data_IF_739062864418
#
_entry.id   IF_739062864418
#
_cell.length_a   1.000
_cell.length_b   1.000
_cell.length_c   1.000
_cell.angle_alpha   90.00
_cell.angle_beta   90.00
_cell.angle_gamma   90.00
#
_symmetry.space_group_name_H-M   'P 1'
#
loop_
_entity.id
_entity.type
_entity.pdbx_description
1 polymer ?
#
# COMPACT_ATOMS: atom_id res chain seq x y z
N UNK A 1 -41.79 -21.51 -6.32
CA UNK A 1 -40.71 -20.73 -5.32
C UNK A 1 -41.08 -19.89 -5.37
N UNK A 2 -41.52 -19.44 -4.22
CA UNK A 2 -40.92 -17.89 -3.89
C UNK A 2 -39.65 -17.68 -3.19
N UNK A 3 -38.98 -17.30 -4.02
CA UNK A 3 -37.38 -16.90 -3.39
C UNK A 3 -37.58 -15.38 -2.34
N UNK A 4 -37.20 -16.09 -1.21
CA UNK A 4 -37.80 -14.62 -0.37
C UNK A 4 -36.24 -13.61 -0.51
N UNK A 5 -36.40 -12.78 -1.00
CA UNK A 5 -35.50 -11.82 -1.31
C UNK A 5 -35.07 -11.07 0.29
N UNK A 6 -33.82 -11.07 0.12
CA UNK A 6 -32.81 -10.54 1.68
C UNK A 6 -32.73 -9.53 1.50
N UNK A 7 -33.51 -9.20 3.00
CA UNK A 7 -33.41 -7.92 3.71
C UNK A 7 -32.71 -6.56 3.09
N UNK A 8 -33.31 -5.24 3.00
CA UNK A 8 -32.66 -4.53 2.02
C UNK A 8 -30.83 -4.09 2.56
N UNK A 9 -31.09 -4.18 3.99
CA UNK A 9 -29.87 -4.10 5.12
C UNK A 9 -28.90 -4.96 4.52
N UNK A 10 -29.24 -5.97 4.46
CA UNK A 10 -27.95 -7.64 4.10
C UNK A 10 -27.43 -6.86 2.78
N UNK A 11 -28.46 -6.62 1.98
CA UNK A 11 -28.00 -6.03 0.24
C UNK A 11 -27.22 -5.08 0.34
N UNK A 12 -27.52 -3.67 1.20
CA UNK A 12 -26.55 -2.67 1.57
C UNK A 12 -25.12 -3.26 2.37
N UNK A 13 -25.27 -4.14 3.16
CA UNK A 13 -23.86 -4.61 3.88
C UNK A 13 -23.11 -5.25 2.76
N UNK A 14 -23.85 -6.31 1.78
CA UNK A 14 -23.02 -7.00 0.81
C UNK A 14 -22.67 -6.04 -0.56
N UNK A 15 -23.25 -4.99 -0.37
CA UNK A 15 -22.48 -4.29 -1.35
C UNK A 15 -21.23 -3.15 -1.03
N UNK A 16 -21.42 -3.23 0.19
CA UNK A 16 -20.23 -2.38 0.91
C UNK A 16 -19.49 -3.09 0.75
N UNK A 17 -19.48 -4.37 1.44
CA UNK A 17 -18.51 -5.35 1.57
C UNK A 17 -17.24 -5.59 0.23
N UNK A 18 -18.55 -5.66 -0.99
CA UNK A 18 -17.39 -5.84 -2.19
C UNK A 18 -17.18 -5.00 -2.74
N UNK A 19 -17.28 -3.34 -2.04
CA UNK A 19 -16.68 -2.12 -2.21
C UNK A 19 -15.59 -2.33 -2.00
N UNK A 20 -15.76 -2.52 -0.52
CA UNK A 20 -14.23 -2.51 0.38
C UNK A 20 -12.97 -3.62 -0.04
N UNK A 21 -13.81 -5.02 -0.54
CA UNK A 21 -13.16 -5.58 -0.88
C UNK A 21 -12.35 -5.43 -2.67
N UNK A 22 -13.06 -4.83 -3.18
CA UNK A 22 -12.39 -3.96 -4.56
C UNK A 22 -11.24 -3.24 -4.19
N UNK A 23 -11.79 -1.97 -3.60
CA UNK A 23 -10.65 -1.39 -2.89
C UNK A 23 -9.23 -2.02 -2.57
N UNK A 24 -9.30 -2.90 -1.08
CA UNK A 24 -8.19 -3.28 -0.73
C UNK A 24 -7.87 -4.35 -2.26
N UNK A 25 -8.33 -5.09 -3.11
CA UNK A 25 -7.44 -5.93 -3.81
C UNK A 25 -6.46 -4.51 -5.50
N UNK A 26 -7.36 -3.52 -5.49
CA UNK A 26 -6.62 -2.54 -6.15
C UNK A 26 -5.60 -1.82 -5.07
N UNK A 27 -5.60 -1.95 -4.02
CA UNK A 27 -4.62 -1.47 -3.25
C UNK A 27 -4.80 0.25 -2.55
N UNK A 28 -6.19 0.77 -2.86
CA UNK A 28 -6.38 1.56 -2.28
C UNK A 28 -6.55 2.54 -1.16
N UNK A 29 -6.52 1.29 -0.43
CA UNK A 29 -6.97 0.56 1.16
C UNK A 29 -5.82 -0.42 1.49
N UNK A 30 -5.58 -0.84 2.96
CA UNK A 30 -5.01 -1.69 3.43
C UNK A 30 -5.56 -1.94 4.98
N UNK A 31 -5.31 -3.38 5.49
CA UNK A 31 -5.89 -3.30 6.34
C UNK A 31 -4.68 -3.09 8.07
N UNK A 32 -5.12 -2.41 8.69
CA UNK A 32 -3.39 -2.35 10.09
C UNK A 32 -3.73 -3.30 11.09
N UNK A 33 -2.54 -4.59 11.31
CA UNK A 33 -2.95 -5.58 12.01
C UNK A 33 -3.21 -4.33 13.61
N UNK A 34 -2.02 -3.50 13.96
CA UNK A 34 -2.52 -2.58 15.17
C UNK A 34 -3.50 -2.36 15.31
N UNK A 35 -4.40 -1.64 14.36
CA UNK A 35 -5.28 -1.13 14.54
C UNK A 35 -6.72 -2.09 14.45
N UNK A 36 -6.67 -3.38 14.76
CA UNK A 36 -7.83 -3.94 15.05
C UNK A 36 -8.55 -4.01 13.36
N UNK A 37 -7.81 -4.38 13.00
CA UNK A 37 -7.78 -4.33 11.09
C UNK A 37 -8.62 -3.31 10.67
N UNK A 38 -8.65 -1.76 11.35
CA UNK A 38 -9.36 -1.11 10.37
C UNK A 38 -8.59 -0.53 9.20
N UNK A 39 -9.26 0.23 8.33
CA UNK A 39 -8.86 0.01 7.02
C UNK A 39 -8.19 1.86 6.63
N UNK A 40 -7.60 1.66 6.25
CA UNK A 40 -5.96 3.25 5.77
C UNK A 40 -5.90 3.22 4.48
N UNK A 41 -6.12 4.67 4.21
CA UNK A 41 -5.83 5.13 2.60
C UNK A 41 -4.82 4.65 2.23
N UNK A 42 -4.11 4.29 1.44
CA UNK A 42 -2.53 4.28 1.13
C UNK A 42 -2.09 4.73 1.09
N UNK A 43 -2.53 5.79 -0.08
CA UNK A 43 -1.58 7.50 -0.31
C UNK A 43 -1.67 8.40 0.88
N UNK A 44 -2.55 8.53 1.71
CA UNK A 44 -2.75 9.37 2.48
C UNK A 44 -2.18 9.13 4.41
N UNK A 45 -1.64 7.88 4.06
CA UNK A 45 -1.50 7.38 4.97
C UNK A 45 0.36 7.75 5.66
N UNK A 46 0.67 8.55 7.01
CA UNK A 46 1.89 9.57 7.12
C UNK A 46 2.67 8.49 7.31
N UNK A 47 2.63 7.60 8.19
CA UNK A 47 3.15 6.56 8.55
C UNK A 47 3.93 6.17 7.38
N UNK A 48 3.26 5.30 6.53
CA UNK A 48 3.72 4.70 5.43
C UNK A 48 4.63 5.29 4.65
N UNK A 49 4.30 6.34 4.52
CA UNK A 49 4.96 7.41 3.73
C UNK A 49 6.19 7.55 4.16
N UNK A 50 6.65 7.77 5.77
CA UNK A 50 7.41 8.66 6.28
C UNK A 50 8.20 7.45 6.00
N UNK A 51 7.79 6.30 6.66
CA UNK A 51 8.91 4.77 6.44
C UNK A 51 9.41 4.62 5.28
N UNK A 52 8.77 4.55 4.17
CA UNK A 52 8.85 4.45 3.54
C UNK A 52 9.89 4.87 2.88
N UNK A 53 9.63 6.17 2.76
CA UNK A 53 10.95 7.26 2.20
C UNK A 53 12.07 6.96 3.22
N UNK A 54 11.63 6.68 4.54
CA UNK A 54 13.53 6.36 5.43
C UNK A 54 14.25 5.11 5.10
N UNK A 55 13.00 4.21 4.74
CA UNK A 55 13.48 2.81 4.20
C UNK A 55 14.57 3.06 2.90
N UNK A 56 13.84 4.02 1.69
CA UNK A 56 14.58 4.41 0.88
C UNK A 56 16.19 5.35 1.19
N UNK A 57 15.81 6.30 1.90
CA UNK A 57 17.18 6.81 2.22
C UNK A 57 18.19 6.08 2.43
N UNK A 58 17.82 4.86 3.94
CA UNK A 58 18.97 4.20 4.63
C UNK A 58 19.33 3.31 3.56
N UNK A 59 18.56 2.50 3.12
CA UNK A 59 18.86 1.14 2.42
C UNK A 59 19.52 1.71 0.84
N UNK A 60 18.70 2.14 0.02
CA UNK A 60 18.90 2.75 -1.45
C UNK A 60 20.35 3.76 -1.77
N UNK A 61 20.98 4.29 -0.92
CA UNK A 61 22.38 5.11 -0.75
C UNK A 61 23.71 4.08 -0.54
N UNK A 62 23.01 2.97 -0.43
CA UNK A 62 24.23 1.97 -0.78
C UNK A 62 24.93 1.89 -1.73
N UNK A 63 26.48 1.22 -1.80
CA UNK A 63 26.64 0.98 -3.50
C UNK A 63 26.26 0.04 -4.04
N UNK A 64 25.73 -1.15 -3.48
CA UNK A 64 25.01 -2.32 -3.78
C UNK A 64 23.69 -1.24 -4.86
N UNK A 65 23.40 -0.69 -4.48
CA UNK A 65 21.91 0.35 -5.46
C UNK A 65 22.18 1.26 -6.36
N UNK A 66 23.18 1.43 -7.09
CA UNK A 66 23.60 2.36 -7.84
C UNK A 66 22.49 2.63 -8.86
N UNK A 67 21.55 1.82 -8.72
CA UNK A 67 20.49 1.59 -10.04
C UNK A 67 19.25 2.33 -9.78
N UNK A 68 19.66 2.16 -8.11
CA UNK A 68 18.01 2.15 -7.12
C UNK A 68 17.83 1.07 -6.33
N UNK A 69 16.53 1.30 -5.66
CA UNK A 69 16.04 -0.15 -4.86
C UNK A 69 15.15 -0.65 -5.61
N UNK A 70 14.95 -2.14 -5.59
CA UNK A 70 14.08 -2.62 -5.94
C UNK A 70 12.77 -2.75 -5.27
N UNK A 71 11.64 -2.97 -6.19
CA UNK A 71 10.44 -2.73 -5.58
C UNK A 71 10.13 -4.08 -4.43
N UNK A 72 10.90 -5.26 -4.70
CA UNK A 72 10.55 -6.42 -3.39
C UNK A 72 11.02 -6.43 -2.84
N UNK A 73 12.55 -5.52 -2.56
CA UNK A 73 13.36 -5.20 -1.48
C UNK A 73 12.51 -4.48 -0.93
N UNK A 74 12.21 -3.22 -1.22
CA UNK A 74 11.11 -2.02 -0.60
C UNK A 74 9.92 -2.85 -0.06
N UNK A 75 9.38 -3.23 -0.86
CA UNK A 75 7.72 -4.14 -0.34
C UNK A 75 8.83 -5.06 0.92
N UNK A 76 9.24 -5.87 0.76
CA UNK A 76 9.62 -7.02 1.90
C UNK A 76 10.01 -6.23 3.37
N UNK A 77 10.83 -4.89 3.33
CA UNK A 77 11.14 -4.22 4.39
C UNK A 77 10.15 -3.44 5.06
N UNK A 78 8.99 -3.41 4.34
CA UNK A 78 8.08 -2.37 4.87
C UNK A 78 7.14 -3.19 5.78
N UNK A 79 6.94 -4.72 4.98
CA UNK A 79 5.88 -5.68 5.83
C UNK A 79 6.53 -6.48 7.00
N UNK A 80 8.21 -6.23 6.89
CA UNK A 80 8.34 -6.46 8.56
C UNK A 80 7.73 -6.10 9.71
N UNK A 81 7.28 -4.99 9.60
CA UNK A 81 6.84 -3.78 10.11
C UNK A 81 5.30 -4.30 10.33
N UNK A 82 5.17 -4.40 12.05
CA UNK A 82 3.52 -5.22 12.50
C UNK A 82 2.44 -4.16 11.99
N UNK A 83 2.49 -2.97 11.88
CA UNK A 83 1.77 -2.19 11.10
C UNK A 83 1.14 -2.13 9.47
N UNK A 84 2.01 -2.70 9.03
CA UNK A 84 2.00 -2.91 7.45
C UNK A 84 1.98 -4.18 6.96
N UNK A 85 2.14 -5.54 7.78
CA UNK A 85 1.96 -6.83 7.40
C UNK A 85 0.90 -7.17 6.53
N UNK A 86 0.07 -6.27 6.37
CA UNK A 86 -1.13 -7.04 5.07
C UNK A 86 -1.18 -5.84 4.00
N UNK A 87 0.07 -4.84 4.13
CA UNK A 87 0.44 -4.22 2.31
C UNK A 87 0.36 -5.20 1.71
N UNK A 88 -0.60 -5.16 0.84
CA UNK A 88 -0.53 -5.66 -0.57
C UNK A 88 0.46 -5.11 -1.97
N UNK A 89 0.48 -5.99 -2.61
CA UNK A 89 1.83 -5.39 -3.92
C UNK A 89 1.07 -4.29 -4.66
N UNK A 90 -0.18 -4.19 -4.95
CA UNK A 90 -0.81 -2.91 -5.25
C UNK A 90 -0.76 -2.10 -4.38
N UNK A 91 -0.87 -1.88 -3.12
CA UNK A 91 -0.92 -1.11 -2.38
C UNK A 91 0.43 0.03 -2.41
N UNK A 92 1.26 -1.51 -2.04
CA UNK A 92 2.44 -0.48 -1.89
C UNK A 92 3.17 0.35 -3.63
N UNK A 93 2.70 -0.58 -4.66
CA UNK A 93 2.70 0.27 -6.08
C UNK A 93 1.84 1.71 -5.99
N UNK A 94 0.97 1.88 -5.66
CA UNK A 94 0.49 3.11 -5.82
C UNK A 94 0.72 3.99 -5.33
N UNK A 95 1.66 3.33 -3.41
CA UNK A 95 1.86 4.42 -2.48
C UNK A 95 3.24 4.96 -3.57
N UNK A 96 3.84 4.05 -3.93
CA UNK A 96 5.48 4.82 -4.63
C UNK A 96 5.00 5.76 -5.71
N UNK A 97 4.31 5.30 -6.68
CA UNK A 97 3.61 5.92 -7.23
C UNK A 97 2.92 7.61 -7.30
N UNK A 98 2.54 7.74 -6.33
CA UNK A 98 1.91 8.85 -5.28
C UNK A 98 2.98 9.75 -4.97
N UNK A 99 4.25 8.97 -4.16
CA UNK A 99 5.33 9.62 -3.81
C UNK A 99 6.16 9.80 -4.58
N UNK A 100 6.30 9.64 -6.32
CA UNK A 100 6.70 9.70 -7.37
C UNK A 100 6.19 11.24 -7.74
N UNK A 101 4.84 11.33 -7.93
CA UNK A 101 3.79 12.35 -8.24
C UNK A 101 4.24 13.21 -7.31
N UNK A 102 4.28 13.29 -6.31
CA UNK A 102 4.58 14.23 -4.94
C UNK A 102 6.33 14.40 -4.88
N UNK A 103 7.22 14.00 -5.80
CA UNK A 103 8.74 14.36 -5.90
C UNK A 103 9.12 13.68 -4.70
N UNK A 104 8.48 13.20 -3.98
CA UNK A 104 9.55 12.02 -2.81
C UNK A 104 10.63 10.91 -3.36
N UNK A 105 10.17 10.45 -4.51
CA UNK A 105 10.73 9.27 -5.38
C UNK A 105 11.18 9.81 -6.35
N UNK A 106 11.80 9.06 -7.36
CA UNK A 106 12.13 8.58 -9.20
C UNK A 106 11.92 7.25 -9.19
N UNK A 107 11.00 6.85 -10.24
CA UNK A 107 11.40 5.62 -10.54
C UNK A 107 12.55 5.92 -11.58
N UNK A 108 13.28 4.71 -11.09
CA UNK A 108 14.46 4.37 -12.30
C UNK A 108 14.10 3.59 -13.52
N UNK A 109 12.87 2.89 -13.21
CA UNK A 109 12.16 1.51 -14.37
C UNK A 109 11.09 1.47 -13.72
N UNK A 110 10.80 -0.11 -14.16
CA UNK A 110 9.38 -0.60 -13.51
C UNK A 110 9.22 -1.02 -12.31
N UNK A 111 10.98 -1.32 -12.01
CA UNK A 111 10.98 -2.31 -10.48
C UNK A 111 11.91 -1.27 -9.62
N UNK A 112 12.68 -0.06 -9.84
CA UNK A 112 13.75 0.52 -9.06
C UNK A 112 13.03 1.83 -8.87
N UNK A 113 13.27 2.22 -7.69
CA UNK A 113 13.40 3.64 -7.43
C UNK A 113 14.47 4.20 -6.36
N UNK A 114 14.39 5.44 -6.55
CA UNK A 114 15.23 6.51 -5.72
C UNK A 114 14.56 7.63 -4.64
N UNK A 115 15.03 7.73 -3.60
CA UNK A 115 14.61 8.68 -2.76
C UNK A 115 15.14 10.03 -3.80
N UNK A 116 14.33 10.94 -3.61
CA UNK A 116 14.59 12.47 -4.07
C UNK A 116 15.08 12.92 -3.09
N UNK A 117 16.47 14.18 -2.74
CA UNK A 117 17.41 14.43 -2.04
C UNK A 117 16.44 15.13 -0.68
#
# INVERSE_FOLDING_TARGET
>A
ENGEKSPPSEQIALALKNGVKHLLEKGHIFKSKRDRGLLHLTTANKDLRDVTCRILRAECRKQEYINGCQFQHLYNNIKTRTDFQYLTHSAMRNLLNSLEEQGFVISCNNYQFLPVR
#
